data_IF_341271184532
#
_entry.id   IF_341271184532
#
_cell.length_a   1.000
_cell.length_b   1.000
_cell.length_c   1.000
_cell.angle_alpha   90.00
_cell.angle_beta   90.00
_cell.angle_gamma   90.00
#
_symmetry.space_group_name_H-M   'P 1'
#
loop_
_entity.id
_entity.type
_entity.pdbx_description
1 polymer ?
#
# COMPACT_ATOMS: atom_id res chain seq x y z
N UNK A 1 -3.88 11.53 39.64
CA UNK A 1 -3.56 10.37 39.03
C UNK A 1 -3.29 10.28 37.50
N UNK A 2 -1.41 10.31 37.52
CA UNK A 2 -1.17 10.49 36.19
C UNK A 2 -0.61 8.97 35.16
N UNK A 3 -1.76 9.12 34.54
CA UNK A 3 -1.69 8.59 33.13
C UNK A 3 -0.75 8.49 32.13
N UNK A 4 0.86 7.80 32.71
CA UNK A 4 2.10 7.89 31.49
C UNK A 4 1.71 6.98 30.47
N UNK A 5 1.52 7.90 29.17
CA UNK A 5 1.13 7.55 27.81
C UNK A 5 2.24 6.52 27.72
N UNK A 6 2.53 4.85 27.80
CA UNK A 6 2.80 4.40 26.76
C UNK A 6 2.40 4.40 25.65
N UNK A 7 3.44 5.34 24.24
CA UNK A 7 2.98 5.53 22.88
C UNK A 7 3.17 4.19 22.01
N UNK A 8 2.17 3.47 21.87
CA UNK A 8 2.65 2.11 20.90
C UNK A 8 2.61 2.88 19.40
N UNK A 9 3.29 3.25 18.35
CA UNK A 9 3.02 4.45 17.01
C UNK A 9 2.64 2.66 16.09
N UNK A 10 1.98 3.07 15.19
CA UNK A 10 2.59 2.48 13.52
C UNK A 10 3.09 2.57 13.20
N UNK A 11 3.91 1.93 12.47
CA UNK A 11 5.46 2.22 11.52
C UNK A 11 4.98 1.10 10.83
N UNK A 12 4.22 1.17 9.59
CA UNK A 12 4.90 -0.11 8.30
C UNK A 12 6.05 0.52 8.03
N UNK A 13 7.04 -0.16 7.99
CA UNK A 13 8.56 0.08 7.26
C UNK A 13 9.37 -0.79 6.74
N UNK A 14 9.32 -0.28 5.35
CA UNK A 14 10.27 -0.92 4.40
C UNK A 14 11.69 -0.65 4.89
N UNK A 15 12.65 -1.73 4.56
CA UNK A 15 13.82 -1.35 4.83
C UNK A 15 14.84 -1.17 3.64
N UNK A 16 15.23 0.30 4.17
CA UNK A 16 16.16 0.83 3.38
C UNK A 16 17.78 -0.75 3.53
N UNK A 17 17.95 -1.16 2.36
CA UNK A 17 19.74 -1.52 2.30
C UNK A 17 19.80 -1.41 1.12
N UNK A 18 20.90 -0.30 0.25
CA UNK A 18 21.53 -0.37 -0.88
C UNK A 18 22.49 -1.23 -0.91
N UNK A 19 22.57 -2.11 -1.52
CA UNK A 19 23.63 -3.07 -2.19
C UNK A 19 24.50 -3.90 -1.60
N UNK A 20 24.82 -5.16 -2.05
CA UNK A 20 26.05 -5.70 -2.99
C UNK A 20 25.53 -7.12 -3.56
N UNK A 21 25.63 -7.34 -5.01
CA UNK A 21 26.23 -8.66 -5.41
C UNK A 21 24.81 -9.38 -6.01
N UNK A 22 25.17 -9.54 -7.14
CA UNK A 22 24.35 -10.16 -8.37
C UNK A 22 23.88 -12.09 -7.84
N UNK A 23 22.58 -11.80 -7.94
CA UNK A 23 21.85 -13.02 -8.70
C UNK A 23 20.82 -12.87 -9.29
N UNK A 24 20.45 -13.01 -10.80
CA UNK A 24 19.35 -13.24 -11.65
C UNK A 24 17.79 -13.91 -10.98
N UNK A 25 16.96 -12.96 -10.73
CA UNK A 25 15.66 -13.73 -11.78
C UNK A 25 14.89 -14.91 -11.09
N UNK A 26 14.56 -15.15 -10.26
CA UNK A 26 12.81 -15.95 -10.66
C UNK A 26 12.10 -15.48 -9.67
N UNK A 27 11.87 -14.87 -9.13
CA UNK A 27 10.45 -14.61 -7.94
C UNK A 27 10.09 -12.75 -7.67
N UNK A 28 9.33 -12.90 -9.00
CA UNK A 28 8.86 -11.43 -9.00
C UNK A 28 7.29 -11.42 -9.58
N UNK A 29 7.22 -11.94 -8.32
CA UNK A 29 5.90 -12.27 -8.23
C UNK A 29 5.13 -11.87 -6.81
N UNK A 30 4.23 -10.73 -6.28
CA UNK A 30 3.70 -10.61 -5.00
C UNK A 30 4.07 -11.29 -3.73
N UNK A 31 5.17 -10.06 -3.20
CA UNK A 31 4.91 -9.93 -1.41
C UNK A 31 4.93 -8.50 -1.39
N UNK A 32 3.65 -7.80 -1.16
CA UNK A 32 3.80 -6.82 -0.06
C UNK A 32 4.14 -7.50 1.21
N UNK A 33 5.50 -7.61 1.44
CA UNK A 33 5.10 -7.91 3.26
C UNK A 33 5.00 -7.16 3.87
N UNK A 34 3.65 -7.55 4.59
CA UNK A 34 2.79 -7.08 5.19
C UNK A 34 2.79 -6.48 6.80
N UNK A 35 3.99 -6.26 7.16
CA UNK A 35 5.23 -5.88 8.29
C UNK A 35 4.33 -5.05 9.10
N UNK A 36 3.61 -5.45 9.96
CA UNK A 36 2.85 -4.71 11.41
C UNK A 36 4.06 -5.02 12.32
N UNK A 37 4.34 -4.03 12.77
CA UNK A 37 5.33 -3.55 13.56
C UNK A 37 4.79 -2.81 14.71
N UNK A 38 4.60 -3.81 15.83
CA UNK A 38 3.78 -2.91 17.47
C UNK A 38 4.79 -2.41 18.40
N UNK A 39 5.28 -0.98 18.88
CA UNK A 39 6.35 -0.34 19.41
C UNK A 39 6.35 -0.17 20.45
N UNK A 40 6.81 -0.90 22.01
CA UNK A 40 7.13 -0.28 23.18
C UNK A 40 8.19 -0.04 23.67
N UNK A 41 8.44 1.16 23.97
CA UNK A 41 9.94 1.54 24.46
C UNK A 41 10.08 1.36 25.97
N UNK A 42 10.51 0.45 26.40
CA UNK A 42 10.81 -0.04 27.87
C UNK A 42 12.15 -0.11 28.04
N UNK A 43 13.26 0.62 28.63
CA UNK A 43 14.93 -0.43 28.40
C UNK A 43 15.28 -1.30 29.33
N UNK A 44 14.34 -2.13 30.12
CA UNK A 44 14.59 -2.95 31.03
C UNK A 44 13.46 -3.80 31.12
N UNK A 45 12.24 -3.72 30.47
CA UNK A 45 10.94 -4.49 31.05
C UNK A 45 10.72 -5.87 29.86
N UNK A 46 10.52 -7.02 30.16
CA UNK A 46 10.18 -8.31 29.59
C UNK A 46 8.89 -7.87 28.57
N UNK A 47 8.57 -8.16 27.19
CA UNK A 47 7.46 -7.70 26.86
C UNK A 47 6.89 -8.80 26.32
N UNK A 48 5.58 -9.13 26.76
CA UNK A 48 4.70 -10.69 25.74
C UNK A 48 3.87 -10.13 25.42
N UNK A 49 3.97 -10.80 23.84
CA UNK A 49 2.55 -10.86 22.89
C UNK A 49 1.65 -11.66 22.44
N UNK A 50 0.32 -11.42 22.75
CA UNK A 50 -0.87 -12.06 22.97
C UNK A 50 -1.90 -11.53 21.73
N UNK A 51 -2.11 -12.87 21.29
CA UNK A 51 -3.36 -12.52 19.98
C UNK A 51 -5.06 -12.67 20.94
N UNK A 52 -5.77 -12.09 21.13
CA UNK A 52 -6.82 -11.79 22.22
C UNK A 52 -7.64 -12.69 21.66
N UNK A 53 -7.95 -13.08 20.03
CA UNK A 53 -9.08 -13.59 19.44
C UNK A 53 -9.05 -15.39 20.04
N UNK A 54 -8.05 -15.65 20.45
CA UNK A 54 -7.64 -16.99 21.39
C UNK A 54 -7.39 -17.35 22.35
N UNK A 55 -6.58 -16.23 23.21
CA UNK A 55 -5.60 -16.03 24.27
C UNK A 55 -4.49 -16.84 23.81
N UNK A 56 -3.93 -16.82 22.29
CA UNK A 56 -2.73 -17.32 21.94
C UNK A 56 -1.14 -16.36 22.54
N UNK A 57 -0.45 -17.17 23.29
CA UNK A 57 0.67 -16.24 23.46
C UNK A 57 1.56 -16.61 21.94
N UNK A 58 2.16 -15.20 21.58
CA UNK A 58 3.12 -15.35 20.46
C UNK A 58 4.35 -15.45 20.65
N UNK A 59 4.65 -14.52 21.56
CA UNK A 59 5.96 -14.29 21.97
C UNK A 59 6.30 -13.51 23.49
N UNK A 60 7.51 -14.10 24.14
CA UNK A 60 7.61 -13.64 25.35
C UNK A 60 9.42 -13.24 24.88
N UNK A 61 9.72 -11.98 25.35
CA UNK A 61 10.64 -11.10 25.38
C UNK A 61 10.92 -11.39 23.62
N UNK A 62 12.40 -11.93 23.45
CA UNK A 62 13.54 -12.34 21.94
C UNK A 62 12.32 -13.54 21.47
N UNK A 63 11.85 -14.49 22.55
CA UNK A 63 11.36 -15.72 21.92
C UNK A 63 10.24 -16.05 21.01
N UNK A 64 10.03 -16.48 20.11
CA UNK A 64 8.50 -17.01 19.87
C UNK A 64 8.09 -18.43 19.90
N UNK A 65 6.73 -18.10 20.73
CA UNK A 65 5.92 -18.99 21.23
C UNK A 65 5.06 -19.83 20.04
N UNK A 66 4.30 -19.08 19.78
CA UNK A 66 3.66 -19.17 18.36
C UNK A 66 3.89 -20.38 17.39
N UNK A 67 2.91 -21.28 17.19
CA UNK A 67 3.77 -22.26 16.42
C UNK A 67 3.67 -21.74 14.72
N UNK A 68 2.86 -20.32 14.51
CA UNK A 68 3.04 -19.93 13.16
C UNK A 68 4.04 -19.33 12.91
N UNK A 69 5.26 -19.75 11.77
CA UNK A 69 6.57 -19.18 11.69
C UNK A 69 6.47 -17.25 11.15
N UNK A 70 5.02 -17.49 10.73
CA UNK A 70 5.14 -15.38 10.47
C UNK A 70 5.28 -14.74 11.42
N UNK A 71 4.95 -15.02 12.79
CA UNK A 71 5.29 -14.24 14.17
C UNK A 71 6.53 -13.96 14.57
N UNK A 72 7.05 -12.71 14.13
CA UNK A 72 8.78 -12.64 14.23
C UNK A 72 8.34 -11.60 15.48
N UNK A 73 9.82 -11.37 16.34
CA UNK A 73 9.63 -10.20 17.10
C UNK A 73 11.39 -9.37 17.03
N UNK A 74 11.04 -8.08 16.63
CA UNK A 74 12.52 -7.12 16.57
C UNK A 74 12.48 -6.65 17.85
N UNK A 75 13.60 -6.24 18.51
CA UNK A 75 14.28 -5.30 19.67
C UNK A 75 15.34 -4.71 19.07
N UNK A 76 14.90 -3.28 19.23
CA UNK A 76 15.98 -2.40 18.75
C UNK A 76 16.58 -2.01 20.36
N UNK A 77 17.57 -2.40 20.86
CA UNK A 77 18.03 -2.31 22.51
C UNK A 77 18.41 -1.02 22.75
N UNK A 78 18.79 -0.34 21.73
CA UNK A 78 19.19 1.23 22.13
C UNK A 78 18.68 2.07 22.05
N UNK A 79 17.17 1.89 21.71
CA UNK A 79 15.88 2.85 21.54
C UNK A 79 15.24 1.93 22.67
N UNK A 80 14.95 0.58 22.88
CA UNK A 80 13.97 -0.05 24.06
C UNK A 80 12.79 -0.65 23.21
N UNK A 81 12.75 -0.24 22.00
CA UNK A 81 11.44 -0.71 21.43
C UNK A 81 11.51 -2.60 20.84
N UNK A 82 9.95 -2.93 21.27
CA UNK A 82 10.02 -3.74 21.34
C UNK A 82 8.49 -4.17 20.13
N UNK A 83 9.35 -4.89 18.71
CA UNK A 83 7.86 -5.13 17.55
C UNK A 83 7.84 -6.48 17.54
N UNK A 84 6.42 -6.50 17.72
CA UNK A 84 5.99 -8.10 16.94
C UNK A 84 5.83 -7.76 15.64
N UNK A 85 6.17 -8.64 14.74
CA UNK A 85 6.44 -8.94 12.91
C UNK A 85 5.25 -9.68 12.75
N UNK A 86 4.37 -9.41 12.09
CA UNK A 86 3.40 -10.34 10.92
C UNK A 86 3.97 -10.46 9.65
N UNK A 87 4.56 -11.47 8.92
CA UNK A 87 5.13 -11.83 7.91
C UNK A 87 3.63 -12.12 6.94
N UNK A 88 3.69 -11.92 5.32
CA UNK A 88 2.29 -12.36 5.13
C UNK A 88 1.26 -11.94 5.14
N UNK A 89 0.45 -10.97 6.25
CA UNK A 89 -0.45 -11.18 6.55
C UNK A 89 -1.76 -11.39 6.10
N UNK A 90 -2.53 -11.79 6.20
CA UNK A 90 -3.51 -12.17 6.36
C UNK A 90 -4.81 -11.91 6.69
N UNK A 91 -6.08 -11.53 5.67
CA UNK A 91 -7.47 -10.95 6.42
C UNK A 91 -8.10 -11.97 7.95
N UNK A 92 -7.44 -13.12 8.15
CA UNK A 92 -7.94 -13.69 9.02
C UNK A 92 -6.90 -13.28 10.48
N UNK A 93 -5.98 -12.93 10.34
CA UNK A 93 -4.55 -12.04 11.47
C UNK A 93 -5.64 -10.51 11.75
N UNK A 94 -6.48 -10.10 11.24
CA UNK A 94 -7.44 -9.18 12.08
C UNK A 94 -7.77 -9.62 13.16
N UNK A 95 -7.43 -8.20 14.42
CA UNK A 95 -7.77 -8.22 15.55
C UNK A 95 -7.39 -8.05 16.63
N UNK A 96 -7.43 -8.04 17.83
CA UNK A 96 -6.75 -7.21 19.07
C UNK A 96 -5.89 -7.96 19.64
N UNK A 97 -4.37 -7.57 19.20
CA UNK A 97 -3.15 -8.22 19.98
C UNK A 97 -2.79 -7.31 21.25
N UNK A 98 -2.48 -8.02 22.02
CA UNK A 98 -2.28 -7.69 23.46
C UNK A 98 -0.68 -7.59 23.73
N UNK A 99 -0.16 -6.29 24.09
CA UNK A 99 1.40 -5.91 24.26
C UNK A 99 1.09 -5.91 26.08
N UNK A 100 1.87 -7.13 26.59
CA UNK A 100 2.00 -7.17 28.24
C UNK A 100 3.70 -6.70 28.63
N UNK A 101 3.42 -5.89 29.73
CA UNK A 101 4.71 -5.72 30.53
C UNK A 101 4.82 -6.37 31.48
N UNK A 102 5.92 -6.68 31.49
CA UNK A 102 6.32 -8.00 32.61
C UNK A 102 6.03 -6.86 34.22
N UNK A 103 5.49 -6.38 34.75
CA UNK A 103 5.19 -5.53 36.22
C UNK A 103 4.38 -6.14 36.90
N UNK A 104 4.53 -5.60 37.95
CA UNK A 104 3.36 -6.00 39.31
C UNK A 104 2.77 -4.50 39.86
N UNK A 105 1.67 -4.81 39.73
CA UNK A 105 0.30 -5.87 38.74
C UNK A 105 1.09 -5.56 36.99
N UNK A 106 0.96 -6.67 36.50
CA UNK A 106 1.19 -6.28 34.66
C UNK A 106 0.24 -5.22 33.93
N UNK A 107 1.02 -4.65 33.27
CA UNK A 107 0.35 -3.36 32.59
C UNK A 107 0.49 -4.11 31.07
N UNK A 108 -0.91 -3.55 30.38
CA UNK A 108 -1.30 -4.30 29.08
C UNK A 108 -1.74 -2.99 28.42
N UNK A 109 -0.82 -3.41 26.82
CA UNK A 109 -1.49 -2.25 26.07
C UNK A 109 -2.57 -3.34 24.60
N UNK A 110 -3.60 -2.65 24.21
CA UNK A 110 -4.04 -3.60 23.35
C UNK A 110 -4.09 -2.25 21.81
N UNK A 111 -3.84 -3.47 20.97
CA UNK A 111 -3.69 -2.43 19.44
C UNK A 111 -4.54 -3.55 18.56
N UNK A 112 -5.34 -2.92 17.72
CA UNK A 112 -6.43 -3.30 16.69
C UNK A 112 -5.61 -3.57 15.47
N UNK A 113 -5.71 -4.70 14.75
CA UNK A 113 -4.59 -5.18 13.35
C UNK A 113 -5.72 -4.79 12.03
N UNK A 114 -5.59 -3.91 11.55
CA UNK A 114 -6.63 -4.09 10.48
C UNK A 114 -6.07 -4.05 9.10
N UNK A 115 -6.51 -5.25 8.18
CA UNK A 115 -5.56 -5.81 6.72
C UNK A 115 -6.41 -5.26 5.74
N UNK A 116 -6.36 -3.70 5.23
CA UNK A 116 -6.36 -2.73 4.15
C UNK A 116 -5.97 -3.19 2.72
N UNK A 117 -6.65 -3.70 2.04
CA UNK A 117 -6.00 -3.79 0.36
C UNK A 117 -6.17 -2.19 -0.19
N UNK A 118 -4.92 -1.89 -0.93
CA UNK A 118 -4.40 -0.47 -1.47
C UNK A 118 -5.00 -0.82 -2.85
N UNK A 119 -6.24 0.06 -3.10
CA UNK A 119 -6.51 0.04 -4.26
C UNK A 119 -6.32 1.55 -5.33
N UNK A 120 -6.36 1.16 -6.90
CA UNK A 120 -6.31 2.51 -7.17
C UNK A 120 -7.85 3.10 -7.41
N UNK A 121 -7.87 4.07 -7.90
CA UNK A 121 -9.12 4.80 -7.92
C UNK A 121 -9.06 5.88 -9.65
N UNK A 122 -9.02 5.44 -10.51
CA UNK A 122 -9.04 6.77 -11.46
C UNK A 122 -10.50 7.86 -11.12
N UNK A 123 -10.07 8.55 -11.76
CA UNK A 123 -11.27 10.18 -11.45
C UNK A 123 -12.11 9.86 -12.32
N UNK A 124 -13.31 10.06 -12.37
CA UNK A 124 -14.52 10.24 -13.60
C UNK A 124 -14.65 8.82 -14.26
N UNK A 125 -14.27 7.73 -13.39
CA UNK A 125 -14.57 6.29 -13.93
C UNK A 125 -15.46 6.13 -13.50
N UNK A 126 -16.70 4.99 -14.24
CA UNK A 126 -16.51 4.21 -15.20
C UNK A 126 -16.31 4.57 -16.54
N UNK A 127 -16.71 5.52 -16.99
CA UNK A 127 -16.56 6.14 -18.09
C UNK A 127 -16.54 7.83 -18.42
N UNK A 128 -15.81 8.26 -19.73
CA UNK A 128 -15.47 9.62 -19.52
C UNK A 128 -15.86 10.06 -21.12
N UNK A 129 -16.18 11.20 -21.25
CA UNK A 129 -16.65 11.55 -23.12
C UNK A 129 -15.76 13.16 -23.08
N UNK A 130 -15.12 12.94 -24.33
CA UNK A 130 -14.73 13.93 -24.88
C UNK A 130 -14.26 14.29 -25.65
N UNK A 131 -14.24 15.86 -26.54
CA UNK A 131 -14.23 15.85 -27.86
C UNK A 131 -12.78 16.07 -28.52
N UNK A 132 -12.82 15.38 -30.21
CA UNK A 132 -11.91 15.55 -30.67
C UNK A 132 -11.65 16.44 -30.38
N UNK A 133 -10.04 16.92 -30.18
CA UNK A 133 -9.44 17.88 -30.56
C UNK A 133 -9.06 18.49 -28.81
N UNK A 134 -9.38 17.64 -27.84
CA UNK A 134 -9.25 18.34 -26.60
C UNK A 134 -8.36 17.57 -26.01
N UNK A 135 -8.13 18.28 -24.72
CA UNK A 135 -6.83 17.50 -24.28
C UNK A 135 -7.54 16.08 -23.16
N UNK A 136 -6.96 15.06 -23.34
CA UNK A 136 -7.48 13.79 -22.10
C UNK A 136 -6.83 14.08 -21.31
N UNK A 137 -7.22 14.29 -19.66
CA UNK A 137 -6.25 14.70 -18.93
C UNK A 137 -7.21 12.89 -17.35
N UNK A 138 -6.33 11.78 -17.51
CA UNK A 138 -6.88 10.99 -16.04
C UNK A 138 -6.21 11.55 -15.01
N UNK A 139 -6.55 11.33 -13.78
CA UNK A 139 -5.79 11.09 -12.45
C UNK A 139 -6.47 9.89 -11.81
N UNK A 140 -4.78 9.14 -11.68
CA UNK A 140 -5.33 8.38 -11.04
C UNK A 140 -4.89 8.45 -9.50
N UNK A 141 -5.28 8.08 -8.56
CA UNK A 141 -5.46 7.98 -6.88
C UNK A 141 -4.89 6.85 -6.03
N UNK A 142 -4.16 6.98 -5.04
CA UNK A 142 -4.10 5.41 -4.69
C UNK A 142 -4.53 5.97 -3.20
N UNK A 143 -6.13 5.07 -3.18
CA UNK A 143 -6.64 4.76 -2.05
C UNK A 143 -5.97 3.77 -0.99
N UNK A 144 -5.73 3.61 0.50
CA UNK A 144 -5.42 2.40 1.71
C UNK A 144 -3.85 2.38 1.09
N UNK A 145 -3.39 2.68 0.52
CA UNK A 145 -1.68 2.67 0.72
C UNK A 145 -1.52 3.18 1.19
N UNK A 146 -0.03 2.49 2.03
CA UNK A 146 0.80 2.38 3.28
C UNK A 146 1.98 3.03 3.08
N UNK A 147 2.48 2.95 1.52
CA UNK A 147 3.33 3.21 0.87
C UNK A 147 2.84 3.79 -0.36
N UNK A 148 4.36 4.65 -0.83
CA UNK A 148 4.41 4.93 -2.09
C UNK A 148 4.57 3.95 -3.11
N UNK A 149 3.94 3.44 -4.26
CA UNK A 149 4.70 2.28 -5.15
C UNK A 149 5.56 2.67 -5.92
N UNK A 150 6.60 1.65 -6.28
CA UNK A 150 7.85 2.07 -6.86
C UNK A 150 7.29 2.45 -8.33
N UNK A 151 6.18 2.08 -8.93
CA UNK A 151 6.11 2.81 -9.92
C UNK A 151 4.32 2.41 -10.42
N UNK A 152 3.86 3.41 -11.31
CA UNK A 152 2.56 2.96 -11.55
C UNK A 152 3.09 3.50 -13.21
N UNK A 153 1.78 2.32 -13.46
CA UNK A 153 2.06 1.68 -15.34
C UNK A 153 0.15 2.29 -15.53
N UNK A 154 0.15 3.15 -16.93
CA UNK A 154 -0.90 3.07 -17.60
C UNK A 154 -1.10 2.09 -19.02
N UNK A 155 -1.98 1.43 -19.18
CA UNK A 155 -2.64 0.79 -20.25
C UNK A 155 -3.79 1.66 -21.28
N UNK A 156 -3.16 1.34 -22.28
CA UNK A 156 -4.60 1.79 -23.44
C UNK A 156 -4.61 0.78 -24.01
N UNK A 157 -5.93 0.46 -23.54
CA UNK A 157 -6.24 -1.53 -23.94
C UNK A 157 -5.15 -2.35 -23.15
N UNK A 158 -4.28 -3.12 -24.35
CA UNK A 158 -3.57 -3.97 -23.41
C UNK A 158 -1.73 -3.52 -23.82
N UNK A 159 -1.89 -2.09 -24.48
CA UNK A 159 -0.78 -1.36 -24.63
C UNK A 159 -0.54 -0.54 -23.54
N UNK A 160 1.07 -0.89 -23.03
CA UNK A 160 1.48 0.05 -21.98
C UNK A 160 2.21 1.69 -22.86
N UNK A 161 1.59 2.78 -21.90
CA UNK A 161 2.16 3.51 -22.34
C UNK A 161 2.62 5.40 -21.89
N UNK A 162 3.41 4.47 -20.83
CA UNK A 162 4.22 5.42 -20.13
C UNK A 162 5.31 5.97 -20.98
N UNK A 163 5.59 5.46 -21.86
CA UNK A 163 7.28 5.91 -22.82
C UNK A 163 7.02 6.49 -24.09
N UNK A 164 5.47 6.58 -24.21
CA UNK A 164 4.83 6.78 -25.86
C UNK A 164 5.18 8.49 -25.71
N UNK A 165 6.12 9.04 -26.36
CA UNK A 165 6.28 10.49 -26.61
C UNK A 165 6.07 11.05 -27.57
N UNK A 166 5.63 10.54 -28.99
CA UNK A 166 5.50 10.71 -30.45
C UNK A 166 3.67 11.06 -30.62
N UNK A 167 2.62 10.72 -29.25
CA UNK A 167 1.77 10.53 -29.57
C UNK A 167 1.37 11.37 -28.49
N UNK A 168 1.97 12.94 -28.06
CA UNK A 168 2.06 13.47 -27.37
C UNK A 168 1.09 13.09 -25.93
N UNK A 169 1.63 12.12 -25.15
CA UNK A 169 1.32 10.90 -24.36
C UNK A 169 2.46 11.35 -23.28
N UNK A 170 2.05 12.08 -21.73
CA UNK A 170 2.71 12.47 -21.10
C UNK A 170 2.16 11.83 -19.71
N UNK A 171 3.02 11.26 -18.45
CA UNK A 171 3.46 10.81 -17.51
C UNK A 171 3.14 11.58 -16.55
N UNK A 172 3.07 11.84 -15.35
CA UNK A 172 3.39 12.61 -14.50
C UNK A 172 2.78 11.89 -13.30
N UNK A 173 4.28 11.49 -12.33
CA UNK A 173 3.99 10.46 -11.23
C UNK A 173 3.71 11.79 -9.98
N UNK A 174 3.03 11.57 -8.87
CA UNK A 174 3.57 12.09 -7.61
C UNK A 174 3.62 10.64 -6.38
N UNK A 175 3.66 11.05 -5.14
CA UNK A 175 3.76 10.01 -4.46
C UNK A 175 2.54 9.01 -4.06
N UNK A 176 1.07 9.60 -4.07
CA UNK A 176 0.35 8.83 -4.14
C UNK A 176 -0.80 8.87 -5.19
N UNK A 177 -0.35 9.64 -6.55
CA UNK A 177 -0.93 10.06 -7.22
C UNK A 177 -0.37 9.95 -8.62
N UNK A 178 -1.23 9.37 -10.17
CA UNK A 178 -0.58 9.61 -11.29
C UNK A 178 -1.49 10.04 -12.43
N UNK A 179 -0.67 10.95 -13.21
CA UNK A 179 -1.85 11.54 -14.05
C UNK A 179 -1.08 11.67 -15.42
N UNK A 180 -1.82 10.64 -16.45
CA UNK A 180 -1.47 11.00 -17.73
C UNK A 180 -2.24 11.98 -18.86
N UNK A 181 -1.75 12.79 -19.48
CA UNK A 181 -2.22 13.78 -20.23
C UNK A 181 -2.17 13.33 -21.51
N UNK A 182 -3.16 12.89 -22.98
CA UNK A 182 -2.93 12.90 -24.27
C UNK A 182 -3.39 14.39 -24.90
N UNK A 183 -2.22 15.26 -25.44
CA UNK A 183 -2.81 15.91 -26.16
C UNK A 183 -3.46 15.85 -27.69
N UNK A 184 -4.68 17.00 -27.63
CA UNK A 184 -4.78 17.24 -29.34
C UNK A 184 -5.60 15.09 -29.27
N UNK A 185 -6.34 15.18 -28.82
CA UNK A 185 -7.40 13.53 -28.43
C UNK A 185 -8.15 13.30 -30.14
N UNK A 186 -8.28 12.37 -30.42
CA UNK A 186 -8.82 11.91 -32.09
C UNK A 186 -9.12 10.29 -31.11
N UNK A 187 -10.03 10.23 -32.50
CA UNK A 187 -10.76 8.99 -32.44
C UNK A 187 -9.96 7.29 -31.61
N UNK A 188 -8.99 7.75 -32.10
CA UNK A 188 -7.72 6.55 -31.53
C UNK A 188 -7.43 7.03 -30.05
N UNK A 189 -7.19 7.60 -29.84
CA UNK A 189 -7.60 7.72 -28.33
C UNK A 189 -8.77 7.33 -27.75
N UNK A 190 -9.62 7.21 -28.26
CA UNK A 190 -10.99 6.36 -27.33
C UNK A 190 -10.52 4.79 -26.89
N UNK A 191 -10.94 4.24 -25.67
CA UNK A 191 -11.04 3.14 -25.58
C UNK A 191 -10.28 2.74 -23.89
N UNK A 192 -10.25 2.12 -23.54
CA UNK A 192 -9.71 1.12 -22.11
C UNK A 192 -8.69 1.62 -21.69
N UNK A 193 -8.45 2.89 -20.36
CA UNK A 193 -7.80 3.26 -19.76
C UNK A 193 -7.47 2.31 -18.39
N UNK A 194 -6.47 2.01 -18.25
CA UNK A 194 -5.70 1.20 -16.61
C UNK A 194 -4.66 1.67 -16.32
N UNK A 195 -4.98 2.38 -14.88
CA UNK A 195 -4.08 2.32 -14.02
C UNK A 195 -3.68 0.98 -13.62
N UNK A 196 -2.40 0.79 -13.49
CA UNK A 196 -2.02 -0.29 -12.58
C UNK A 196 -0.52 -0.05 -11.46
N UNK A 197 -0.79 0.44 -10.26
CA UNK A 197 0.31 0.86 -9.68
C UNK A 197 0.75 -1.08 -8.64
N UNK A 198 2.41 -0.79 -8.50
CA UNK A 198 3.46 -2.18 -8.09
C UNK A 198 2.53 -2.38 -7.07
N UNK A 199 1.80 -1.75 -6.03
CA UNK A 199 1.71 -1.99 -4.65
C UNK A 199 -0.06 -1.99 -4.09
N UNK A 200 -0.79 -1.57 -5.28
CA UNK A 200 -2.04 -1.35 -4.94
C UNK A 200 -3.27 -2.43 -6.24
N UNK A 201 -4.83 -2.63 -6.47
CA UNK A 201 -5.31 -3.37 -7.38
C UNK A 201 -5.34 -2.13 -8.10
N UNK A 202 -5.73 -2.33 -9.09
CA UNK A 202 -5.39 -2.02 -10.50
C UNK A 202 -7.27 -1.16 -10.73
N UNK A 203 -7.51 -0.09 -11.33
CA UNK A 203 -8.53 0.38 -11.75
C UNK A 203 -8.63 1.42 -12.90
N UNK A 204 -9.96 0.50 -13.83
CA UNK A 204 -9.61 1.21 -15.52
C UNK A 204 -11.25 1.87 -15.74
N UNK A 205 -10.98 2.93 -16.73
CA UNK A 205 -12.23 4.06 -16.90
C UNK A 205 -12.09 3.88 -18.83
N UNK A 206 -13.09 3.26 -19.26
CA UNK A 206 -13.60 4.07 -20.62
C UNK A 206 -13.47 5.25 -21.20
N UNK A 207 -13.16 5.78 -22.22
CA UNK A 207 -12.50 6.61 -22.33
C UNK A 207 -13.29 7.39 -24.36
N UNK A 208 -14.50 7.78 -24.29
CA UNK A 208 -15.69 8.13 -25.45
C UNK A 208 -14.85 9.41 -26.11
N UNK A 209 -14.32 9.40 -27.43
CA UNK A 209 -13.72 10.67 -28.20
C UNK A 209 -15.22 11.06 -29.17
N UNK A 210 -15.89 11.60 -29.25
CA UNK A 210 -16.82 12.36 -29.78
C UNK A 210 -16.15 13.59 -30.87
N UNK A 211 -16.69 13.00 -32.35
CA UNK A 211 -16.26 14.10 -33.01
C UNK A 211 -17.82 15.14 -33.17
N UNK A 212 -17.45 16.34 -33.13
CA UNK A 212 -18.06 17.55 -32.72
C UNK A 212 -19.23 17.36 -34.33
N UNK A 213 -20.47 16.83 -33.96
CA UNK A 213 -21.29 17.36 -34.59
C UNK A 213 -21.63 18.68 -35.32
N UNK A 214 -21.32 19.13 -36.63
CA UNK A 214 -21.61 20.15 -37.24
C UNK A 214 -23.01 20.19 -37.15
N UNK A 215 -24.09 20.75 -36.16
CA UNK A 215 -25.55 21.11 -36.18
C UNK A 215 -25.73 21.94 -37.46
N UNK A 216 -25.66 21.22 -38.63
CA UNK A 216 -26.98 22.17 -39.93
C UNK A 216 -28.05 22.01 -39.52
N UNK A 217 -28.37 22.83 -38.66
CA UNK A 217 -29.86 23.44 -38.69
C UNK A 217 -29.76 24.37 -39.58
N UNK A 218 -30.95 24.03 -40.58
CA UNK A 218 -31.73 25.11 -41.44
C UNK A 218 -32.82 25.66 -41.41
#
# INVERSE_FOLDING_TARGET
MQTKKGSCFFTIGHRENLMKTKDFFWNLIKNLDRVVDFRATKKKRLVSWFRRKDFLLLTVGLSTYSSDDRFLVEHTRHLGNWALRIRNAQKEDEGIYECQLSTHPPESIFIELRIVEAVAEIIEAPDLHINEGSTLRLECKLKRATESPLYVFWYHEDRMINYDHEDGVSVASKLTSSILTVRNATARHGGNYTCAPANARQSSIYVHVLKGSYSEDS
#
